data_IF_308159705221
#
_entry.id   IF_308159705221
#
_cell.length_a   1.000
_cell.length_b   1.000
_cell.length_c   1.000
_cell.angle_alpha   90.00
_cell.angle_beta   90.00
_cell.angle_gamma   90.00
#
_symmetry.space_group_name_H-M   'P 1'
#
loop_
_entity.id
_entity.type
_entity.pdbx_description
1 polymer ?
#
# COMPACT_ATOMS: atom_id res chain seq x y z
N UNK A 1 8.65 -14.27 -15.57
CA UNK A 1 7.68 -13.58 -15.04
C UNK A 1 7.42 -14.28 -13.47
N UNK A 2 7.88 -12.97 -12.64
CA UNK A 2 7.97 -13.46 -11.02
C UNK A 2 6.71 -13.01 -10.97
N UNK A 3 5.85 -13.92 -9.77
CA UNK A 3 4.48 -14.34 -9.44
C UNK A 3 4.44 -12.69 -8.61
N UNK A 4 3.11 -12.08 -8.60
CA UNK A 4 3.03 -11.24 -7.66
C UNK A 4 3.13 -11.68 -6.24
N UNK A 5 4.10 -10.88 -5.63
CA UNK A 5 4.37 -11.65 -4.59
C UNK A 5 4.18 -10.57 -3.06
N UNK A 6 3.76 -9.40 -3.60
CA UNK A 6 3.78 -8.07 -2.27
C UNK A 6 2.22 -7.50 -2.63
N UNK A 7 1.24 -7.07 -1.48
CA UNK A 7 0.26 -6.91 -1.16
C UNK A 7 0.30 -5.81 -0.46
N UNK A 8 -0.80 -4.65 -1.16
CA UNK A 8 -0.99 -3.56 -0.08
C UNK A 8 -2.36 -3.50 0.80
N UNK A 9 -2.26 -3.65 1.96
CA UNK A 9 -3.19 -3.71 2.59
C UNK A 9 -3.34 -2.48 3.45
N UNK A 10 -4.97 -2.38 4.01
CA UNK A 10 -5.03 -1.42 5.07
C UNK A 10 -6.26 -1.94 5.09
N UNK A 11 -6.58 -1.41 6.75
CA UNK A 11 -8.28 -1.91 7.41
C UNK A 11 -9.00 -0.73 6.98
N UNK A 12 -8.72 0.59 6.56
CA UNK A 12 -9.06 1.92 5.64
C UNK A 12 -9.62 1.58 4.63
N UNK A 13 -9.98 2.10 3.38
CA UNK A 13 -9.95 3.01 2.48
C UNK A 13 -8.68 3.47 2.37
N UNK A 14 -8.35 2.58 1.16
CA UNK A 14 -7.07 3.27 0.42
C UNK A 14 -7.32 3.99 -0.96
N UNK A 15 -6.90 5.34 -0.71
CA UNK A 15 -7.21 6.41 -1.77
C UNK A 15 -5.87 7.00 -2.43
N UNK A 16 -5.56 6.51 -3.69
CA UNK A 16 -4.78 6.76 -3.95
C UNK A 16 -4.48 8.47 -4.70
N UNK A 17 -3.61 8.91 -4.68
CA UNK A 17 -3.25 10.58 -4.90
C UNK A 17 -2.81 10.19 -6.45
N UNK A 18 -1.98 9.19 -6.78
CA UNK A 18 -1.81 8.91 -8.04
C UNK A 18 -2.80 8.77 -9.34
N UNK A 19 -2.25 10.24 -10.25
CA UNK A 19 -3.12 9.91 -11.25
C UNK A 19 -3.71 8.99 -12.11
N UNK A 20 -2.97 7.84 -12.22
CA UNK A 20 -3.19 7.20 -13.60
C UNK A 20 -2.94 5.32 -12.72
N UNK A 21 -3.23 5.41 -11.82
CA UNK A 21 -2.89 4.13 -10.81
C UNK A 21 -4.14 3.82 -10.09
N UNK A 22 -5.19 3.40 -10.34
CA UNK A 22 -6.46 3.46 -9.11
C UNK A 22 -5.83 1.78 -8.16
N UNK A 23 -5.36 2.48 -7.23
CA UNK A 23 -4.85 1.27 -6.40
C UNK A 23 -5.62 0.72 -5.21
N UNK A 24 -6.13 -0.40 -5.49
CA UNK A 24 -7.19 -1.41 -5.03
C UNK A 24 -6.59 -2.20 -3.84
N UNK A 25 -7.14 -1.63 -2.39
CA UNK A 25 -6.91 -2.45 -1.30
C UNK A 25 -6.55 -3.89 -1.62
N UNK A 26 -5.61 -4.63 -1.05
CA UNK A 26 -5.31 -6.36 -1.69
C UNK A 26 -4.80 -6.29 -3.20
N UNK A 27 -4.58 -5.40 -3.50
CA UNK A 27 -3.57 -5.40 -4.72
C UNK A 27 -2.35 -6.08 -5.18
N UNK A 28 -1.89 -6.52 -6.04
CA UNK A 28 -1.43 -7.89 -6.00
C UNK A 28 -0.26 -7.07 -6.69
N UNK A 29 1.89 -6.90 -6.57
CA UNK A 29 2.74 -6.27 -7.39
C UNK A 29 3.39 -7.46 -7.28
N UNK A 30 4.39 -7.45 -8.37
CA UNK A 30 5.47 -8.49 -8.56
C UNK A 30 6.96 -7.89 -8.19
N UNK A 31 6.85 -6.60 -8.16
CA UNK A 31 8.04 -5.30 -7.53
C UNK A 31 7.69 -4.96 -5.97
N UNK A 32 8.66 -5.40 -4.90
CA UNK A 32 8.96 -4.50 -3.90
C UNK A 32 8.95 -3.55 -3.56
N UNK A 33 9.72 -2.72 -4.55
CA UNK A 33 10.12 -0.85 -4.39
C UNK A 33 8.89 -0.37 -5.39
N UNK A 34 8.46 -0.77 -6.12
CA UNK A 34 7.00 -0.15 -6.61
C UNK A 34 5.89 -0.73 -5.46
N UNK A 35 5.72 -1.79 -5.04
CA UNK A 35 4.79 -1.75 -3.75
C UNK A 35 4.69 -0.85 -2.31
N UNK A 36 6.34 -0.81 -2.37
CA UNK A 36 6.32 0.44 -0.95
C UNK A 36 6.39 1.53 -1.59
N UNK A 37 6.59 2.22 -2.65
CA UNK A 37 6.26 3.66 -3.14
C UNK A 37 4.92 4.16 -3.30
N UNK A 38 3.66 2.76 -3.85
CA UNK A 38 2.66 3.21 -4.03
C UNK A 38 2.14 2.89 -2.69
N UNK A 39 2.82 2.59 -1.39
CA UNK A 39 2.21 2.33 -0.43
C UNK A 39 2.42 3.49 0.44
N UNK A 40 3.46 3.66 0.12
CA UNK A 40 3.91 5.23 0.87
C UNK A 40 3.31 6.77 0.22
N UNK A 41 3.09 6.58 -1.07
CA UNK A 41 2.13 7.58 -1.71
C UNK A 41 0.61 7.75 -1.43
N UNK A 42 0.04 7.01 -0.75
CA UNK A 42 -1.60 6.31 -0.94
C UNK A 42 -1.74 7.05 0.85
N UNK A 43 -3.31 7.55 0.20
CA UNK A 43 -3.71 8.18 2.11
C UNK A 43 -4.68 6.95 2.44
N UNK A 44 -5.24 6.85 3.47
CA UNK A 44 -6.69 6.90 3.99
C UNK A 44 -7.35 7.38 4.23
N UNK A 45 -8.80 6.96 4.03
CA UNK A 45 -10.19 7.65 4.60
C UNK A 45 -11.18 6.29 5.46
N UNK A 46 -11.28 6.87 6.82
CA UNK A 46 -10.97 8.13 7.49
C UNK A 46 -9.21 7.98 7.46
N UNK A 47 -8.56 9.23 7.93
CA UNK A 47 -7.28 9.52 8.23
C UNK A 47 -7.01 8.52 9.47
N UNK A 48 -5.41 8.68 9.22
CA UNK A 48 -5.20 7.50 10.30
C UNK A 48 -5.49 6.19 10.35
N UNK A 49 -5.34 5.99 9.18
CA UNK A 49 -5.60 4.44 8.54
C UNK A 49 -4.12 3.47 8.82
N UNK A 50 -3.73 2.76 8.94
CA UNK A 50 -2.41 1.77 8.45
C UNK A 50 -2.43 1.68 7.36
N UNK A 51 -1.30 1.89 6.69
CA UNK A 51 -1.22 1.02 5.18
C UNK A 51 0.44 0.17 5.15
N UNK A 52 0.13 -1.32 5.13
CA UNK A 52 1.13 -1.96 5.17
C UNK A 52 1.24 -2.87 3.80
N UNK A 53 2.73 -3.07 3.77
CA UNK A 53 3.00 -4.09 2.34
C UNK A 53 3.49 -5.67 3.04
N UNK A 54 2.98 -6.58 2.60
CA UNK A 54 2.99 -8.08 2.53
C UNK A 54 3.40 -8.69 1.52
N UNK A 55 4.81 -9.68 2.14
CA UNK A 55 5.16 -10.41 1.18
C UNK A 55 4.35 -11.31 1.34
N UNK A 56 3.32 -11.64 0.33
CA UNK A 56 2.42 -12.89 0.07
C UNK A 56 3.10 -14.35 0.69
N UNK A 57 4.25 -14.96 -0.10
CA UNK A 57 4.60 -15.88 0.44
C UNK A 57 5.47 -16.28 1.54
N UNK A 58 5.91 -15.02 2.57
CA UNK A 58 6.43 -15.29 3.86
C UNK A 58 5.66 -14.66 4.60
N UNK A 59 4.50 -14.08 4.71
CA UNK A 59 3.45 -13.31 5.05
C UNK A 59 4.32 -12.22 6.53
N UNK A 60 5.48 -11.90 5.54
CA UNK A 60 6.20 -10.53 5.82
C UNK A 60 6.00 -9.14 6.03
N UNK A 61 5.66 -8.36 6.70
CA UNK A 61 5.46 -6.60 6.28
C UNK A 61 6.94 -5.93 6.21
N UNK A 62 6.85 -5.87 4.92
CA UNK A 62 8.02 -4.86 4.56
C UNK A 62 8.26 -3.51 4.48
N UNK A 63 7.13 -3.26 4.61
CA UNK A 63 6.78 -1.39 4.84
C UNK A 63 5.62 -1.27 6.21
N UNK A 64 5.13 -0.44 6.65
CA UNK A 64 4.27 0.02 7.10
C UNK A 64 4.35 1.62 7.48
N UNK A 65 3.06 2.25 7.28
CA UNK A 65 2.98 3.79 7.36
C UNK A 65 1.65 3.74 8.32
N UNK A 66 1.41 4.99 9.12
CA UNK A 66 0.15 5.73 9.20
C UNK A 66 -0.23 6.28 8.24
N UNK A 67 -1.24 6.47 7.37
CA UNK A 67 -2.01 7.49 6.71
C UNK A 67 -2.05 8.76 7.42
N UNK A 68 -1.47 9.77 8.17
CA UNK A 68 -1.38 10.88 8.62
C UNK A 68 -1.92 11.69 7.52
N UNK A 69 -3.18 12.36 7.39
CA UNK A 69 -3.52 13.87 6.78
C UNK A 69 -2.40 14.84 7.02
N UNK A 70 -1.28 14.91 6.31
CA UNK A 70 -0.31 15.56 6.72
C UNK A 70 -0.31 17.14 6.85
N UNK A 71 -0.39 17.67 8.15
CA UNK A 71 -0.06 19.07 8.04
C UNK A 71 0.96 19.10 7.16
N UNK A 72 0.60 19.95 6.19
CA UNK A 72 1.70 20.22 4.88
C UNK A 72 2.52 21.44 5.48
#
# INVERSE_FOLDING_TARGET
MDKPAYRIESAHRIVATLPRSPLYNGELLADRDLAVSLAAKCKTEPPGGVVKVVHVPTGEVVFSKTSEWGTL
#
